data_IF_532679213463
#
_entry.id   IF_532679213463
#
_cell.length_a   1.000
_cell.length_b   1.000
_cell.length_c   1.000
_cell.angle_alpha   90.00
_cell.angle_beta   90.00
_cell.angle_gamma   90.00
#
_symmetry.space_group_name_H-M   'P 1'
#
loop_
_entity.id
_entity.type
_entity.pdbx_description
1 polymer ?
#
# COMPACT_ATOMS: atom_id res chain seq x y z
N UNK A 1 -23.97 16.07 13.54
CA UNK A 1 -22.60 15.49 13.84
C UNK A 1 -22.03 16.59 15.07
N UNK A 2 -20.90 16.17 15.69
CA UNK A 2 -20.00 17.02 16.65
C UNK A 2 -18.01 16.95 15.66
N UNK A 3 -17.64 18.37 15.88
CA UNK A 3 -16.42 18.67 15.78
C UNK A 3 -15.60 18.33 16.74
N UNK A 4 -14.49 17.60 16.21
CA UNK A 4 -13.30 17.33 17.59
C UNK A 4 -11.76 18.49 16.87
N UNK A 5 -11.12 19.10 18.10
CA UNK A 5 -11.97 19.91 19.20
C UNK A 5 -13.04 20.53 18.53
N UNK A 6 -13.82 20.49 19.99
CA UNK A 6 -15.02 21.38 20.05
C UNK A 6 -15.61 20.75 21.17
N UNK A 7 -17.18 21.02 21.05
CA UNK A 7 -17.83 20.72 22.45
C UNK A 7 -19.57 20.57 22.43
N UNK A 8 -20.35 20.07 23.36
CA UNK A 8 -21.64 19.82 22.88
C UNK A 8 -22.56 20.69 23.33
N UNK A 9 -22.52 22.36 23.79
CA UNK A 9 -22.87 22.90 23.18
C UNK A 9 -22.66 24.11 21.90
N UNK A 10 -21.79 23.84 21.41
CA UNK A 10 -21.22 24.11 19.97
C UNK A 10 -22.19 23.02 18.48
N UNK A 11 -21.90 21.84 19.11
CA UNK A 11 -22.59 21.21 18.20
C UNK A 11 -23.75 21.40 18.51
N UNK A 12 -24.70 21.13 19.15
CA UNK A 12 -26.22 21.68 19.58
C UNK A 12 -26.90 23.02 18.79
N UNK A 13 -25.67 23.57 18.97
CA UNK A 13 -26.40 24.98 18.59
C UNK A 13 -25.83 24.81 16.87
N UNK A 14 -24.74 24.60 16.51
CA UNK A 14 -24.72 24.49 14.98
C UNK A 14 -25.69 23.67 14.25
N UNK A 15 -25.89 22.85 15.02
CA UNK A 15 -27.62 21.88 14.43
C UNK A 15 -28.11 22.79 14.48
N UNK A 16 -28.59 23.62 15.33
CA UNK A 16 -29.94 24.26 15.44
C UNK A 16 -30.53 23.77 16.33
N UNK A 17 -30.44 23.19 17.09
CA UNK A 17 -31.03 22.83 18.15
C UNK A 17 -31.80 23.10 19.55
N UNK A 18 -30.87 24.10 19.49
CA UNK A 18 -30.01 25.40 20.19
C UNK A 18 -30.20 26.97 19.74
N UNK A 19 -30.59 27.69 20.54
CA UNK A 19 -29.74 29.21 20.22
C UNK A 19 -28.87 29.47 21.00
N UNK A 20 -28.15 30.69 20.62
CA UNK A 20 -26.96 31.27 20.71
C UNK A 20 -27.06 30.65 22.91
N UNK A 21 -26.07 30.42 23.18
CA UNK A 21 -26.43 30.28 24.82
C UNK A 21 -25.90 31.46 25.79
N UNK A 22 -25.64 32.34 24.54
CA UNK A 22 -25.17 33.84 25.33
C UNK A 22 -26.36 34.83 25.35
N UNK A 23 -27.25 34.50 24.51
CA UNK A 23 -28.65 35.25 24.34
C UNK A 23 -29.66 35.25 25.59
N UNK A 24 -29.38 36.45 26.31
CA UNK A 24 -30.49 36.49 27.44
C UNK A 24 -29.89 35.40 28.89
N UNK A 25 -30.82 34.65 28.83
CA UNK A 25 -31.32 33.68 29.77
C UNK A 25 -31.22 32.39 29.68
N UNK A 26 -30.41 31.67 28.48
CA UNK A 26 -29.85 30.80 27.59
C UNK A 26 -29.36 29.96 28.95
N UNK A 27 -28.06 30.45 29.23
CA UNK A 27 -27.41 30.06 30.60
C UNK A 27 -28.72 28.71 31.09
N UNK A 28 -29.61 29.41 32.15
CA UNK A 28 -30.29 28.87 33.02
C UNK A 28 -31.22 27.77 32.03
N UNK A 29 -31.83 28.44 30.55
CA UNK A 29 -32.72 27.63 30.00
C UNK A 29 -32.12 26.49 29.33
N UNK A 30 -30.53 26.39 29.35
CA UNK A 30 -29.68 25.10 28.77
C UNK A 30 -28.50 24.72 29.51
N UNK A 31 -29.07 25.16 30.49
CA UNK A 31 -28.18 24.30 31.76
C UNK A 31 -28.41 22.78 32.17
N UNK A 32 -29.11 22.18 31.45
CA UNK A 32 -29.59 20.72 31.31
C UNK A 32 -28.39 19.95 30.15
N UNK A 33 -27.42 20.80 29.54
CA UNK A 33 -26.65 19.70 28.67
C UNK A 33 -25.60 19.93 29.58
N UNK A 34 -25.14 20.60 30.91
CA UNK A 34 -24.14 20.07 31.47
C UNK A 34 -24.31 19.44 32.27
N UNK A 35 -25.88 18.92 32.84
CA UNK A 35 -26.16 18.01 33.67
C UNK A 35 -26.31 16.76 33.09
N UNK A 36 -26.45 16.45 31.65
CA UNK A 36 -26.32 15.20 31.53
C UNK A 36 -25.09 15.08 30.69
N UNK A 37 -25.36 13.13 30.75
CA UNK A 37 -24.29 12.56 29.70
C UNK A 37 -23.88 12.48 28.72
N UNK A 38 -23.51 12.94 28.03
CA UNK A 38 -23.21 12.87 26.81
C UNK A 38 -22.38 11.55 25.83
N UNK A 39 -22.68 10.96 25.22
CA UNK A 39 -21.49 9.97 24.51
C UNK A 39 -21.48 10.48 22.98
N UNK A 40 -19.90 11.03 22.72
CA UNK A 40 -19.41 10.56 21.22
C UNK A 40 -19.00 9.37 20.58
N UNK A 41 -19.64 9.46 19.82
CA UNK A 41 -19.40 7.97 18.66
C UNK A 41 -19.03 8.55 17.36
N UNK A 42 -17.67 7.87 17.15
CA UNK A 42 -16.83 7.89 15.99
C UNK A 42 -16.91 6.61 15.59
N UNK A 43 -17.41 6.30 14.25
CA UNK A 43 -16.93 5.37 12.84
C UNK A 43 -15.74 5.47 12.49
N UNK A 44 -14.32 4.17 13.04
CA UNK A 44 -13.37 4.72 12.81
C UNK A 44 -13.04 3.38 12.17
N UNK A 45 -12.43 2.92 11.08
CA UNK A 45 -11.45 1.68 10.40
C UNK A 45 -9.63 1.68 10.77
N UNK A 46 -9.82 0.47 11.91
CA UNK A 46 -8.37 0.14 12.11
C UNK A 46 -7.85 -1.15 10.94
N UNK A 47 -6.96 -1.15 10.02
CA UNK A 47 -6.40 -1.95 9.56
C UNK A 47 -5.01 -2.20 9.94
N UNK A 48 -3.98 -3.17 9.52
CA UNK A 48 -3.17 -3.81 9.91
C UNK A 48 -2.63 -4.24 9.12
N UNK A 49 -1.37 -3.47 8.80
CA UNK A 49 -0.66 -3.99 7.27
C UNK A 49 0.73 -4.30 7.24
N UNK A 50 0.72 -5.46 6.48
CA UNK A 50 1.99 -5.81 6.54
C UNK A 50 2.59 -5.98 5.28
N UNK A 51 3.93 -5.17 4.41
CA UNK A 51 4.18 -4.99 3.40
C UNK A 51 5.55 -6.07 2.84
N UNK A 52 5.45 -6.93 3.83
CA UNK A 52 6.45 -8.22 3.26
C UNK A 52 6.29 -9.10 4.57
N UNK A 53 5.70 -10.37 4.42
CA UNK A 53 5.94 -11.27 5.28
C UNK A 53 6.84 -13.02 4.34
N UNK A 54 7.66 -12.99 5.28
CA UNK A 54 8.53 -14.24 4.44
C UNK A 54 8.46 -15.14 5.14
N UNK A 55 7.54 -16.31 4.91
CA UNK A 55 6.73 -16.62 3.70
C UNK A 55 5.27 -17.04 3.70
N UNK A 56 5.36 -18.03 4.59
CA UNK A 56 4.04 -18.99 4.81
C UNK A 56 4.29 -18.56 6.26
N UNK A 57 3.08 -17.59 7.01
CA UNK A 57 2.49 -17.38 8.35
C UNK A 57 1.11 -17.61 8.43
N UNK A 58 0.99 -17.49 9.94
CA UNK A 58 -0.45 -17.32 10.41
C UNK A 58 -0.59 -16.10 11.48
N UNK A 59 -0.95 -15.79 10.96
CA UNK A 59 -1.19 -13.80 11.76
C UNK A 59 -2.09 -13.98 12.75
N UNK A 60 -1.96 -13.34 14.12
CA UNK A 60 -3.11 -13.24 15.32
C UNK A 60 -2.85 -12.10 15.96
N UNK A 61 -3.92 -11.37 16.56
CA UNK A 61 -3.94 -10.35 17.22
C UNK A 61 -5.04 -10.44 18.08
N UNK A 62 -4.70 -10.66 19.41
CA UNK A 62 -5.09 -10.35 21.11
C UNK A 62 -5.85 -12.48 20.88
N UNK A 63 -4.91 -13.34 20.14
CA UNK A 63 -5.48 -14.61 20.40
C UNK A 63 -6.36 -15.07 18.97
N UNK A 64 -6.44 -13.54 18.50
CA UNK A 64 -7.43 -14.28 16.99
C UNK A 64 -6.43 -14.22 15.99
N UNK A 65 -7.30 -15.42 14.84
CA UNK A 65 -6.50 -15.30 14.01
C UNK A 65 -6.97 -14.36 12.64
N UNK A 66 -6.14 -13.24 12.50
CA UNK A 66 -6.69 -12.51 11.62
C UNK A 66 -6.28 -13.13 10.09
N UNK A 67 -5.56 -14.02 9.97
CA UNK A 67 -5.23 -14.14 8.30
C UNK A 67 -3.98 -15.26 8.13
N UNK A 68 -3.68 -15.61 7.13
CA UNK A 68 -2.26 -16.16 6.93
C UNK A 68 -1.37 -15.84 5.68
N UNK A 69 -0.43 -15.83 5.03
CA UNK A 69 0.55 -15.41 3.93
C UNK A 69 0.95 -16.61 3.25
N UNK A 70 1.14 -16.18 2.12
CA UNK A 70 1.69 -17.98 1.15
C UNK A 70 2.86 -17.34 0.41
N UNK A 71 3.23 -15.65 0.18
CA UNK A 71 3.49 -14.93 -0.67
C UNK A 71 4.71 -13.69 -0.26
N UNK A 72 6.14 -13.96 -0.64
CA UNK A 72 6.95 -13.40 0.01
C UNK A 72 7.01 -11.43 -0.34
N UNK A 73 6.45 -11.71 -1.89
CA UNK A 73 6.31 -10.35 -2.25
C UNK A 73 4.83 -9.46 -2.42
N UNK A 74 4.11 -10.29 -1.37
CA UNK A 74 2.82 -9.77 -1.45
C UNK A 74 2.66 -8.53 -0.10
N UNK A 75 2.26 -7.60 -0.41
CA UNK A 75 1.77 -6.53 0.87
C UNK A 75 0.09 -7.50 1.63
N UNK A 76 -0.25 -7.40 2.48
CA UNK A 76 -1.51 -8.23 3.26
C UNK A 76 -1.70 -6.95 4.00
N UNK A 77 -3.13 -7.14 4.05
CA UNK A 77 -3.59 -5.91 4.98
C UNK A 77 -4.91 -6.38 5.59
N UNK A 78 -5.05 -6.36 7.07
CA UNK A 78 -6.05 -7.01 7.73
C UNK A 78 -7.05 -6.19 8.53
N UNK A 79 -8.19 -6.49 8.38
CA UNK A 79 -8.93 -5.03 9.28
C UNK A 79 -8.98 -5.73 10.88
N UNK A 80 -8.93 -4.97 11.54
CA UNK A 80 -8.88 -5.07 13.20
C UNK A 80 -9.33 -4.22 13.89
N UNK A 81 -10.21 -3.52 13.19
CA UNK A 81 -11.18 -2.55 14.24
C UNK A 81 -11.82 -3.20 15.53
N UNK A 82 -12.78 -4.01 15.51
CA UNK A 82 -13.29 -5.12 16.52
C UNK A 82 -12.69 -5.56 17.33
N UNK A 83 -11.37 -6.29 17.07
CA UNK A 83 -9.98 -7.10 17.87
C UNK A 83 -9.12 -5.85 18.69
N UNK A 84 -8.85 -4.79 18.50
CA UNK A 84 -7.96 -3.82 19.04
C UNK A 84 -8.69 -3.66 20.70
N UNK A 85 -7.68 -3.25 21.49
CA UNK A 85 -8.10 -2.56 22.62
C UNK A 85 -7.57 -1.48 22.97
N UNK A 86 -7.83 -0.69 24.22
CA UNK A 86 -7.40 0.58 24.64
C UNK A 86 -5.61 -0.01 24.58
N UNK A 87 -5.39 -0.67 25.36
CA UNK A 87 -4.24 -0.90 25.89
C UNK A 87 -3.83 -2.42 25.56
N UNK A 88 -2.35 -3.26 25.87
CA UNK A 88 -1.92 -4.77 25.57
C UNK A 88 -2.73 -5.57 24.52
N UNK A 89 -2.60 -4.74 23.35
CA UNK A 89 -2.53 -5.43 22.13
C UNK A 89 -1.33 -6.31 21.69
N UNK A 90 -1.67 -8.07 21.64
CA UNK A 90 -0.84 -8.37 21.29
C UNK A 90 -0.61 -9.20 20.02
N UNK A 91 -0.08 -8.57 19.37
CA UNK A 91 0.18 -9.46 17.85
C UNK A 91 1.41 -10.82 17.52
N UNK A 92 0.16 -11.53 17.25
CA UNK A 92 1.82 -13.25 17.30
C UNK A 92 1.75 -12.91 15.74
N UNK A 93 2.59 -13.70 15.23
CA UNK A 93 3.05 -14.36 13.40
C UNK A 93 3.60 -15.43 13.85
N UNK A 94 3.15 -16.52 13.64
CA UNK A 94 3.95 -17.73 13.43
C UNK A 94 3.84 -18.14 12.10
N UNK A 95 5.56 -18.48 11.75
CA UNK A 95 6.26 -18.51 10.33
C UNK A 95 6.47 -20.05 10.44
N UNK A 96 6.26 -20.44 8.86
CA UNK A 96 6.22 -21.86 8.79
C UNK A 96 7.77 -22.26 7.98
N UNK A 97 8.56 -23.25 8.24
CA UNK A 97 9.61 -23.16 7.46
C UNK A 97 9.04 -23.57 6.05
N UNK A 98 9.98 -22.59 5.60
CA UNK A 98 9.91 -22.56 3.53
C UNK A 98 9.98 -23.80 2.97
N UNK A 99 11.44 -24.65 3.39
CA UNK A 99 11.47 -26.14 2.91
C UNK A 99 10.53 -27.10 3.17
N UNK A 100 10.33 -27.01 4.71
CA UNK A 100 9.09 -28.29 4.88
C UNK A 100 7.80 -27.68 4.24
N UNK A 101 7.08 -26.45 3.92
CA UNK A 101 5.75 -25.84 3.20
C UNK A 101 6.18 -26.55 1.34
N UNK A 102 7.47 -25.59 0.75
CA UNK A 102 7.81 -26.18 -0.19
C UNK A 102 7.64 -28.05 -0.90
N UNK A 103 8.37 -28.93 0.31
CA UNK A 103 7.81 -30.13 0.29
C UNK A 103 6.36 -30.60 0.50
N UNK A 104 5.66 -30.03 1.61
CA UNK A 104 4.45 -30.67 1.30
C UNK A 104 3.81 -29.77 -0.03
N UNK A 105 4.00 -29.07 -0.52
CA UNK A 105 3.12 -28.48 -2.21
C UNK A 105 3.54 -29.25 -3.04
N UNK A 106 4.54 -29.81 -2.93
CA UNK A 106 5.18 -30.70 -3.83
C UNK A 106 4.69 -31.99 -3.97
N UNK A 107 4.22 -32.72 -2.96
CA UNK A 107 3.67 -34.29 -2.23
C UNK A 107 1.99 -33.53 -2.42
N UNK A 108 1.85 -33.11 -2.32
CA UNK A 108 0.54 -32.35 -2.62
C UNK A 108 -0.17 -32.04 -3.93
N UNK A 109 0.93 -31.96 -5.28
CA UNK A 109 0.90 -31.94 -6.20
C UNK A 109 0.73 -33.25 -7.22
N UNK A 110 0.06 -33.91 -7.22
CA UNK A 110 0.20 -35.60 -7.46
C UNK A 110 -0.48 -35.58 -9.18
N UNK A 111 -0.45 -34.74 -10.09
CA UNK A 111 -1.02 -34.38 -11.53
C UNK A 111 -0.03 -34.41 -12.02
N UNK A 112 1.08 -33.92 -12.04
CA UNK A 112 2.60 -34.20 -12.46
C UNK A 112 3.62 -33.74 -12.05
N UNK A 113 4.94 -34.13 -12.32
CA UNK A 113 6.24 -33.73 -11.62
C UNK A 113 6.31 -31.98 -12.68
N UNK A 114 6.94 -31.18 -11.57
CA UNK A 114 7.09 -29.74 -11.68
C UNK A 114 8.72 -29.70 -11.82
N UNK A 115 9.62 -29.85 -12.68
CA UNK A 115 11.17 -29.92 -12.09
C UNK A 115 11.75 -28.36 -12.00
N UNK A 116 13.02 -28.42 -11.65
CA UNK A 116 12.87 -28.90 -11.13
C UNK A 116 13.15 -29.45 -9.94
N UNK A 117 13.23 -30.64 -9.45
CA UNK A 117 12.84 -31.02 -8.03
C UNK A 117 13.95 -30.78 -6.98
N UNK A 118 14.84 -30.77 -7.11
CA UNK A 118 15.95 -30.78 -6.20
C UNK A 118 17.20 -29.94 -6.79
N UNK A 119 17.87 -28.95 -6.69
CA UNK A 119 18.97 -28.47 -6.97
C UNK A 119 19.69 -29.09 -7.14
N UNK A 120 21.27 -28.94 -7.98
CA UNK A 120 22.34 -29.85 -8.23
C UNK A 120 23.22 -29.81 -7.28
N UNK A 121 23.62 -31.31 -6.40
CA UNK A 121 23.98 -31.59 -5.10
C UNK A 121 25.35 -30.70 -4.73
N UNK A 122 26.20 -30.16 -5.96
CA UNK A 122 27.30 -29.19 -5.56
C UNK A 122 26.65 -27.90 -5.11
N UNK A 123 25.73 -27.58 -4.94
CA UNK A 123 25.14 -26.39 -4.68
C UNK A 123 24.76 -26.89 -3.36
N UNK A 124 24.71 -27.80 -2.57
CA UNK A 124 23.90 -27.64 -1.24
C UNK A 124 23.06 -27.43 -0.73
N UNK A 125 21.94 -27.38 -1.45
CA UNK A 125 20.80 -26.74 -1.64
C UNK A 125 19.58 -27.49 -1.13
N UNK A 126 18.45 -26.71 -0.91
CA UNK A 126 16.96 -27.37 -0.62
C UNK A 126 16.05 -27.67 -1.67
N UNK A 127 15.33 -28.69 -1.83
CA UNK A 127 14.17 -29.16 -2.66
C UNK A 127 13.57 -28.36 -2.95
N UNK A 128 12.44 -28.14 -4.22
CA UNK A 128 10.77 -27.41 -4.17
C UNK A 128 10.81 -26.23 -3.80
N UNK A 129 12.08 -25.51 -4.55
CA UNK A 129 11.98 -23.78 -4.49
C UNK A 129 10.34 -23.51 -5.04
N UNK A 130 10.77 -24.34 -6.50
CA UNK A 130 8.79 -23.68 -7.33
C UNK A 130 7.85 -23.72 -6.87
N UNK A 131 7.64 -24.62 -5.77
CA UNK A 131 6.59 -24.72 -4.50
C UNK A 131 6.00 -23.40 -3.97
N UNK A 132 7.06 -22.68 -4.00
CA UNK A 132 6.82 -21.54 -2.77
C UNK A 132 7.14 -20.03 -3.31
N UNK A 133 6.36 -18.97 -3.02
CA UNK A 133 6.63 -17.91 -3.47
C UNK A 133 6.95 -17.12 -2.81
N UNK A 134 8.82 -17.31 -2.69
CA UNK A 134 9.85 -16.83 -2.16
C UNK A 134 10.79 -16.20 -3.36
N UNK A 135 12.09 -15.53 -2.47
CA UNK A 135 12.79 -15.49 -3.52
C UNK A 135 13.76 -17.03 -3.60
N UNK A 136 13.64 -16.87 -5.44
CA UNK A 136 14.09 -18.38 -5.58
C UNK A 136 15.50 -18.75 -5.15
N UNK A 137 16.66 -18.04 -5.50
CA UNK A 137 17.93 -18.15 -5.02
C UNK A 137 17.85 -18.62 -3.54
N UNK A 138 17.19 -18.43 -2.46
CA UNK A 138 17.23 -18.60 -0.62
C UNK A 138 17.63 -19.93 -0.86
N UNK A 139 16.96 -21.24 -1.36
CA UNK A 139 17.34 -22.50 -1.76
C UNK A 139 18.66 -22.96 -1.86
N UNK A 140 19.74 -21.99 -2.04
CA UNK A 140 21.03 -21.61 -2.56
C UNK A 140 20.58 -21.43 -4.46
N UNK A 141 21.98 -21.09 -4.75
CA UNK A 141 21.97 -21.03 -6.66
C UNK A 141 24.48 -21.72 -6.42
N UNK A 142 23.90 -21.39 -7.59
CA UNK A 142 25.33 -21.57 -8.41
C UNK A 142 26.07 -20.47 -7.90
N UNK A 143 25.81 -19.54 -7.60
CA UNK A 143 26.58 -18.07 -6.89
C UNK A 143 26.65 -18.40 -5.18
N UNK A 144 24.91 -18.70 -4.92
CA UNK A 144 24.71 -18.47 -3.66
C UNK A 144 24.03 -19.24 -2.34
N UNK A 145 24.56 -19.59 -1.11
CA UNK A 145 24.41 -20.12 -0.16
C UNK A 145 22.67 -20.54 -0.09
N UNK A 146 22.41 -21.71 0.77
CA UNK A 146 20.84 -21.85 1.03
C UNK A 146 20.86 -21.46 2.26
N UNK A 147 20.18 -20.41 2.28
CA UNK A 147 19.21 -19.76 3.63
C UNK A 147 18.25 -19.29 3.64
N UNK A 148 16.99 -20.40 3.36
CA UNK A 148 15.65 -19.85 3.42
C UNK A 148 15.17 -19.59 4.60
N UNK A 149 15.36 -18.29 4.82
CA UNK A 149 14.95 -17.62 5.79
C UNK A 149 13.87 -17.84 6.23
N UNK A 150 13.13 -16.52 7.24
CA UNK A 150 11.73 -16.69 8.08
C UNK A 150 12.08 -15.39 8.65
N UNK A 151 10.94 -14.66 8.40
CA UNK A 151 10.75 -13.37 9.22
C UNK A 151 9.71 -12.23 8.62
N UNK A 152 9.63 -10.91 8.97
CA UNK A 152 8.78 -10.26 8.62
C UNK A 152 9.71 -9.04 7.95
N UNK A 153 10.08 -9.54 6.75
CA UNK A 153 11.27 -8.66 6.05
C UNK A 153 10.96 -7.12 5.48
N UNK A 154 9.70 -6.73 5.98
CA UNK A 154 9.19 -5.35 5.48
C UNK A 154 8.38 -4.59 6.45
N UNK A 155 8.12 -3.80 6.67
CA UNK A 155 7.48 -2.80 7.53
C UNK A 155 6.02 -3.15 7.63
N UNK A 156 5.74 -2.93 9.00
CA UNK A 156 4.64 -3.56 9.76
C UNK A 156 3.77 -2.12 10.39
N UNK A 157 2.33 -1.87 9.92
CA UNK A 157 1.56 -0.41 10.51
C UNK A 157 0.56 -0.65 11.07
N UNK A 158 -0.74 -0.10 11.78
CA UNK A 158 -1.58 0.80 12.17
C UNK A 158 -2.23 1.34 11.19
N UNK A 159 -2.97 1.16 10.21
CA UNK A 159 -3.57 2.73 9.36
C UNK A 159 -4.93 2.29 10.30
N UNK A 160 -5.31 3.56 10.76
CA UNK A 160 -6.93 4.15 11.17
C UNK A 160 -7.32 5.56 10.47
N UNK A 161 -8.14 5.42 10.05
CA UNK A 161 -9.20 5.99 9.25
C UNK A 161 -10.50 6.38 9.25
N UNK A 162 -11.10 7.09 8.96
CA UNK A 162 -12.89 7.59 9.56
C UNK A 162 -13.61 7.34 8.36
N UNK A 163 -12.74 7.64 7.08
CA UNK A 163 -13.45 7.64 5.64
C UNK A 163 -13.02 7.52 4.07
N UNK A 164 -11.57 7.55 4.36
CA UNK A 164 -10.98 7.20 3.04
C UNK A 164 -9.64 6.34 3.02
N UNK A 165 -9.26 5.25 2.45
CA UNK A 165 -8.00 4.55 2.48
C UNK A 165 -7.49 4.77 1.11
N UNK A 166 -6.35 5.13 0.77
CA UNK A 166 -5.49 4.87 -0.56
C UNK A 166 -4.84 3.81 -0.51
N UNK A 167 -5.56 2.50 -0.91
CA UNK A 167 -4.39 1.20 -0.93
C UNK A 167 -3.60 1.42 -2.18
N UNK A 168 -3.62 2.30 -2.68
CA UNK A 168 -2.46 1.84 -3.97
C UNK A 168 -3.00 2.62 -5.31
N UNK A 169 -1.30 3.46 -5.89
CA UNK A 169 -1.53 4.23 -6.86
C UNK A 169 -0.86 4.02 -7.73
N UNK A 170 -1.24 3.92 -9.44
CA UNK A 170 -0.50 3.79 -10.52
C UNK A 170 -0.08 4.80 -11.12
N UNK A 171 0.83 5.05 -12.44
CA UNK A 171 1.08 6.01 -12.83
C UNK A 171 1.33 5.77 -14.28
N UNK A 172 0.69 5.82 -15.55
CA UNK A 172 0.94 5.27 -16.76
C UNK A 172 1.09 7.02 -17.72
N UNK A 173 2.21 7.72 -17.95
CA UNK A 173 2.38 8.60 -18.85
C UNK A 173 1.76 8.25 -20.58
N UNK A 174 0.87 8.80 -20.67
CA UNK A 174 0.83 8.34 -22.38
C UNK A 174 1.08 9.44 -23.09
N UNK A 175 1.64 9.34 -24.33
CA UNK A 175 2.05 10.64 -25.21
C UNK A 175 0.87 10.00 -26.29
N UNK A 176 0.19 11.34 -26.92
CA UNK A 176 -0.62 11.82 -27.92
C UNK A 176 0.04 12.56 -28.85
N UNK A 177 0.17 12.65 -30.18
CA UNK A 177 0.30 13.77 -30.89
C UNK A 177 0.55 15.64 -30.59
N UNK A 178 0.16 15.76 -29.79
CA UNK A 178 -0.06 16.86 -29.09
C UNK A 178 -0.05 17.23 -27.50
N UNK A 179 -0.69 16.10 -27.15
CA UNK A 179 -1.42 15.48 -25.59
C UNK A 179 -0.34 14.77 -24.87
N UNK A 180 0.27 14.84 -23.77
CA UNK A 180 0.24 14.51 -22.64
C UNK A 180 -0.72 13.81 -21.96
N UNK A 181 -1.02 12.80 -21.94
CA UNK A 181 -2.37 12.02 -21.34
C UNK A 181 -1.62 11.27 -19.72
N UNK A 182 -1.71 11.80 -18.58
CA UNK A 182 -1.27 11.00 -17.29
C UNK A 182 -2.43 9.82 -16.93
N UNK A 183 -2.72 9.19 -17.02
CA UNK A 183 -3.49 7.98 -16.31
C UNK A 183 -3.09 7.37 -14.77
N UNK A 184 -3.76 7.72 -13.77
CA UNK A 184 -3.39 7.38 -12.66
C UNK A 184 -4.56 6.30 -12.35
N UNK A 185 -4.18 5.48 -11.38
CA UNK A 185 -5.16 3.99 -10.85
C UNK A 185 -5.10 4.50 -9.36
N UNK A 186 -5.98 4.80 -8.59
CA UNK A 186 -6.31 4.96 -7.03
C UNK A 186 -7.04 3.97 -7.03
N UNK A 187 -6.71 3.38 -5.95
CA UNK A 187 -7.30 2.09 -5.33
C UNK A 187 -7.97 2.69 -4.16
N UNK A 188 -9.34 2.94 -4.12
CA UNK A 188 -9.20 3.58 -2.33
C UNK A 188 -10.71 2.59 -1.53
N UNK A 189 -10.40 2.42 -0.34
CA UNK A 189 -11.23 1.81 0.06
C UNK A 189 -12.13 3.56 1.06
N UNK A 190 -13.10 2.94 1.02
CA UNK A 190 -14.20 4.77 1.37
C UNK A 190 -15.42 4.46 1.93
N UNK A 191 -15.85 4.87 2.87
CA UNK A 191 -16.86 4.89 3.56
C UNK A 191 -17.32 6.34 3.88
N UNK A 192 -18.19 6.75 2.44
CA UNK A 192 -19.04 7.85 2.26
C UNK A 192 -20.46 8.03 3.38
N UNK A 193 -20.06 9.09 3.76
CA UNK A 193 -20.95 10.37 3.58
C UNK A 193 -20.63 11.39 3.05
N UNK A 194 -21.68 12.13 2.26
CA UNK A 194 -21.92 12.75 1.30
C UNK A 194 -20.63 13.64 0.56
N UNK A 195 -19.89 13.50 -0.55
CA UNK A 195 -19.07 14.88 -1.49
C UNK A 195 -17.89 15.38 -0.92
N UNK A 196 -17.60 16.31 -1.67
CA UNK A 196 -17.32 16.39 -2.97
C UNK A 196 -15.99 17.34 -3.09
N UNK A 197 -15.29 16.77 -4.71
CA UNK A 197 -14.80 17.70 -5.07
C UNK A 197 -14.67 17.47 -6.53
N UNK A 198 -14.39 18.63 -7.41
CA UNK A 198 -14.62 18.84 -8.70
C UNK A 198 -13.37 17.98 -9.71
N UNK A 199 -13.54 17.02 -9.21
CA UNK A 199 -13.23 16.10 -9.90
C UNK A 199 -14.76 15.56 -10.67
N UNK A 200 -14.68 15.47 -12.09
CA UNK A 200 -16.51 15.54 -12.11
C UNK A 200 -16.52 13.95 -12.04
N UNK A 201 -16.85 12.98 -11.13
CA UNK A 201 -17.65 12.01 -10.77
C UNK A 201 -19.51 12.16 -11.36
N UNK A 202 -19.98 12.38 -11.86
CA UNK A 202 -21.17 12.22 -12.14
C UNK A 202 -21.40 10.96 -12.46
N UNK A 203 -22.08 9.94 -11.41
CA UNK A 203 -22.41 9.15 -11.28
C UNK A 203 -22.70 9.02 -9.41
N UNK A 204 -23.08 9.15 -8.23
CA UNK A 204 -24.73 7.99 -7.87
C UNK A 204 -24.01 6.46 -7.74
N UNK A 205 -23.75 6.38 -6.56
CA UNK A 205 -23.73 5.31 -5.78
C UNK A 205 -24.26 4.81 -4.52
N UNK A 206 -25.35 3.94 -4.65
CA UNK A 206 -26.10 3.60 -2.95
C UNK A 206 -24.63 2.73 -2.52
N UNK A 207 -24.83 2.41 -1.14
CA UNK A 207 -24.13 2.17 -0.18
C UNK A 207 -23.75 0.46 -0.51
N UNK A 208 -22.67 0.19 -1.00
CA UNK A 208 -21.52 -1.23 -0.84
C UNK A 208 -20.58 -0.81 -0.26
N UNK A 209 -19.34 -1.83 -0.02
CA UNK A 209 -17.84 -1.84 0.35
C UNK A 209 -17.05 -1.45 -0.69
N UNK A 210 -16.08 -0.64 -0.95
CA UNK A 210 -15.29 -0.22 -1.79
C UNK A 210 -14.48 -1.75 -2.41
N UNK A 211 -13.18 -1.70 -3.04
CA UNK A 211 -12.37 -0.41 -3.93
C UNK A 211 -13.13 0.25 -5.04
N UNK A 212 -13.05 1.44 -4.80
CA UNK A 212 -13.29 2.57 -6.18
C UNK A 212 -12.11 2.47 -6.34
N UNK A 213 -11.84 2.93 -8.04
CA UNK A 213 -10.68 2.87 -8.84
C UNK A 213 -11.10 4.50 -9.42
N UNK A 214 -10.04 5.65 -9.00
CA UNK A 214 -10.14 6.82 -9.88
C UNK A 214 -9.56 7.15 -10.71
N UNK A 215 -9.87 7.55 -11.77
CA UNK A 215 -8.69 7.36 -12.77
C UNK A 215 -8.85 9.11 -13.22
N UNK A 216 -7.83 9.72 -13.33
CA UNK A 216 -7.36 11.39 -13.22
C UNK A 216 -6.58 11.40 -14.91
N UNK A 217 -6.70 12.25 -15.29
CA UNK A 217 -5.99 12.93 -16.70
C UNK A 217 -6.00 14.15 -16.82
N UNK A 218 -4.79 14.63 -16.34
CA UNK A 218 -3.74 15.62 -16.63
C UNK A 218 -3.34 15.88 -18.09
N UNK A 219 -3.26 16.94 -18.42
CA UNK A 219 -3.05 17.33 -19.81
C UNK A 219 -1.42 18.42 -19.77
N UNK A 220 -0.37 17.88 -20.71
CA UNK A 220 0.41 19.52 -20.13
C UNK A 220 0.86 19.86 -21.90
N UNK A 221 1.16 21.32 -21.82
CA UNK A 221 1.49 21.42 -23.22
C UNK A 221 2.98 21.49 -23.85
N UNK A 222 4.23 20.73 -22.54
CA UNK A 222 5.61 20.82 -22.30
C UNK A 222 5.80 20.23 -21.07
N UNK A 223 6.71 19.51 -21.56
CA UNK A 223 7.53 18.27 -20.30
C UNK A 223 8.79 17.92 -20.69
N UNK A 224 9.67 18.01 -19.87
CA UNK A 224 11.06 17.75 -19.65
C UNK A 224 11.17 15.83 -19.43
N UNK A 225 12.06 15.26 -20.74
CA UNK A 225 12.16 13.86 -20.68
C UNK A 225 12.98 13.74 -19.81
N UNK A 226 12.26 12.66 -19.27
CA UNK A 226 13.75 11.44 -18.31
C UNK A 226 14.19 10.61 -19.05
N UNK A 227 15.76 10.73 -18.97
CA UNK A 227 16.67 9.87 -19.66
C UNK A 227 17.58 8.93 -18.97
N UNK A 228 18.02 7.87 -20.24
CA UNK A 228 19.01 6.84 -18.91
C UNK A 228 20.09 7.20 -19.15
N UNK A 229 21.06 6.56 -17.71
CA UNK A 229 22.49 7.82 -17.97
C UNK A 229 22.96 8.23 -18.68
N UNK A 230 24.11 9.35 -19.08
CA UNK A 230 24.78 9.40 -20.19
C UNK A 230 23.62 10.11 -21.30
N UNK A 231 22.47 9.55 -21.66
CA UNK A 231 21.64 10.26 -22.89
C UNK A 231 20.97 11.43 -22.70
N UNK A 232 20.81 11.73 -21.13
CA UNK A 232 20.29 13.10 -21.14
C UNK A 232 20.05 12.96 -19.57
N UNK A 233 19.00 14.39 -19.32
CA UNK A 233 18.93 14.33 -17.41
C UNK A 233 17.99 13.73 -17.13
N UNK A 234 18.32 13.11 -15.77
CA UNK A 234 17.08 12.57 -14.83
C UNK A 234 16.10 13.03 -14.62
N UNK A 235 15.15 14.28 -14.94
CA UNK A 235 14.18 14.69 -14.41
C UNK A 235 12.62 13.96 -14.29
N UNK A 236 12.31 14.41 -12.61
CA UNK A 236 11.45 13.80 -11.82
C UNK A 236 10.43 15.05 -11.83
N UNK A 237 9.45 14.88 -11.37
CA UNK A 237 8.21 16.11 -11.27
C UNK A 237 7.70 15.37 -9.92
N UNK A 238 7.67 15.93 -8.91
CA UNK A 238 6.74 15.72 -7.96
C UNK A 238 4.86 16.26 -8.19
N UNK A 239 4.06 15.20 -8.31
CA UNK A 239 2.73 14.88 -8.18
C UNK A 239 2.27 14.92 -7.02
N UNK A 240 1.42 15.99 -6.70
CA UNK A 240 0.77 16.18 -5.17
C UNK A 240 -0.77 16.30 -5.92
N UNK A 241 -1.35 15.02 -4.77
CA UNK A 241 -2.43 14.68 -4.62
C UNK A 241 -2.92 14.85 -3.44
N UNK A 242 -3.98 16.09 -3.48
CA UNK A 242 -4.84 16.59 -2.09
C UNK A 242 -6.44 15.95 -2.43
N UNK A 243 -6.60 15.84 -1.19
CA UNK A 243 -8.21 14.84 -1.12
C UNK A 243 -9.02 15.51 -0.18
N UNK A 244 -9.78 16.60 -0.11
CA UNK A 244 -10.86 16.88 0.58
C UNK A 244 -12.00 16.78 0.17
N UNK A 245 -12.75 16.36 1.52
CA UNK A 245 -14.55 15.71 1.62
C UNK A 245 -14.87 17.33 2.21
N UNK A 246 -15.97 17.25 1.69
CA UNK A 246 -16.96 18.85 2.09
C UNK A 246 -17.16 19.07 3.10
N UNK A 247 -17.17 18.02 4.04
CA UNK A 247 -17.38 18.74 5.54
C UNK A 247 -16.45 19.14 6.02
N UNK A 248 -15.14 19.90 5.93
CA UNK A 248 -14.54 20.66 5.81
C UNK A 248 -13.52 19.63 6.90
N UNK A 249 -13.55 18.49 7.35
CA UNK A 249 -12.34 17.67 7.56
C UNK A 249 -11.46 17.18 6.96
N UNK A 250 -10.33 18.01 7.16
CA UNK A 250 -8.69 17.27 6.73
C UNK A 250 -8.56 15.71 6.93
N UNK A 251 -8.45 15.41 5.59
CA UNK A 251 -8.00 14.43 5.59
C UNK A 251 -6.93 13.92 7.02
N UNK A 252 -7.47 13.22 7.52
CA UNK A 252 -6.51 12.71 8.99
C UNK A 252 -6.21 11.23 8.76
N UNK A 253 -5.36 10.56 7.69
CA UNK A 253 -4.61 9.08 7.30
C UNK A 253 -3.35 9.45 8.60
N UNK A 254 -3.66 8.81 9.80
CA UNK A 254 -2.49 8.66 10.75
C UNK A 254 -2.14 7.30 10.77
N UNK A 255 -0.44 7.17 10.16
CA UNK A 255 0.43 6.42 10.22
C UNK A 255 0.94 5.77 11.31
N UNK A 256 0.14 4.84 11.35
CA UNK A 256 1.10 4.58 12.85
C UNK A 256 2.05 3.28 12.89
N UNK A 257 3.69 3.62 12.94
CA UNK A 257 4.32 3.00 12.33
C UNK A 257 5.03 1.97 13.33
N UNK A 258 4.97 0.48 13.43
CA UNK A 258 4.80 -0.17 14.81
C UNK A 258 6.41 -0.64 14.03
N UNK A 259 7.47 -0.35 15.14
CA UNK A 259 8.99 -0.53 15.05
C UNK A 259 9.06 -1.83 15.81
N UNK A 260 8.82 -3.06 15.36
CA UNK A 260 8.59 -4.11 16.04
C UNK A 260 10.66 -4.83 15.57
N UNK A 261 10.94 -4.87 17.25
CA UNK A 261 12.04 -5.78 17.25
C UNK A 261 11.72 -6.60 17.71
N UNK A 262 12.36 -8.08 16.69
CA UNK A 262 12.86 -9.00 17.14
C UNK A 262 13.37 -9.93 18.59
N UNK A 263 12.76 -9.31 19.15
CA UNK A 263 13.55 -10.34 20.85
C UNK A 263 11.80 -9.98 21.61
N UNK A 264 12.02 -11.51 22.76
CA UNK A 264 11.15 -11.64 23.45
C UNK A 264 11.17 -10.50 24.51
N UNK A 265 10.22 -9.52 24.73
CA UNK A 265 9.65 -8.95 25.76
C UNK A 265 8.46 -7.71 25.78
N UNK A 266 7.66 -7.43 26.02
CA UNK A 266 6.45 -6.76 26.43
C UNK A 266 6.95 -5.35 25.46
N UNK A 267 6.23 -5.00 24.93
CA UNK A 267 5.78 -3.69 24.21
C UNK A 267 5.20 -2.58 24.27
N UNK A 268 6.02 -1.56 24.70
CA UNK A 268 4.64 -0.37 24.64
C UNK A 268 5.02 0.45 22.97
N UNK A 269 3.48 0.44 23.28
CA UNK A 269 3.28 1.36 21.54
C UNK A 269 3.43 2.86 21.87
N UNK A 270 4.93 3.38 20.99
CA UNK A 270 5.07 4.41 20.90
C UNK A 270 3.94 5.31 19.85
N UNK A 271 3.16 6.48 19.93
CA UNK A 271 2.01 6.69 18.78
C UNK A 271 3.08 8.31 18.91
N UNK A 272 2.78 8.17 17.26
CA UNK A 272 3.26 9.17 16.34
C UNK A 272 2.50 9.41 15.47
N UNK A 273 1.60 10.56 15.81
CA UNK A 273 0.25 10.94 15.38
C UNK A 273 1.36 11.66 13.59
N UNK A 274 0.95 11.93 12.80
CA UNK A 274 1.33 12.45 11.22
C UNK A 274 -0.10 12.60 10.97
N UNK A 275 -0.47 13.77 10.82
CA UNK A 275 -1.32 14.95 10.26
C UNK A 275 -0.57 14.85 8.39
N UNK A 276 -1.10 14.20 7.57
CA UNK A 276 -0.45 14.04 6.46
C UNK A 276 -2.04 14.45 5.29
N UNK A 277 -1.94 15.80 5.04
CA UNK A 277 -3.27 16.25 4.34
C UNK A 277 -3.25 16.19 2.52
N UNK A 278 -1.97 15.58 2.16
CA UNK A 278 -1.86 14.99 0.90
C UNK A 278 -0.92 14.17 0.65
N UNK A 279 -0.75 13.31 -0.39
CA UNK A 279 0.30 12.43 -0.91
C UNK A 279 1.09 12.99 -1.85
N UNK A 280 2.48 12.93 -2.02
CA UNK A 280 3.28 13.47 -2.64
C UNK A 280 4.01 11.79 -3.66
N UNK A 281 4.09 12.11 -4.82
CA UNK A 281 4.83 11.02 -5.59
C UNK A 281 5.76 11.48 -6.84
N UNK A 282 6.97 10.76 -7.05
CA UNK A 282 7.71 10.96 -8.25
C UNK A 282 7.13 10.44 -9.05
N UNK A 283 7.24 11.18 -10.60
CA UNK A 283 6.94 10.90 -11.73
C UNK A 283 7.72 11.54 -13.21
N UNK A 284 7.97 10.75 -13.98
CA UNK A 284 8.73 10.72 -14.69
C UNK A 284 7.92 10.54 -16.35
N UNK A 285 8.24 11.40 -17.11
CA UNK A 285 7.93 11.31 -18.72
C UNK A 285 8.86 10.41 -19.58
N UNK A 286 8.82 9.61 -20.08
CA UNK A 286 9.12 8.76 -21.31
C UNK A 286 8.67 8.12 -21.84
N UNK A 287 8.80 8.14 -22.92
CA UNK A 287 8.37 6.88 -23.98
C UNK A 287 9.74 5.56 -24.15
N UNK A 288 9.22 4.08 -24.03
CA UNK A 288 9.79 3.35 -24.45
C UNK A 288 9.50 2.14 -25.15
N UNK A 289 10.55 1.89 -26.40
CA UNK A 289 9.83 0.71 -27.40
C UNK A 289 10.61 -0.13 -27.88
N UNK A 290 10.20 -1.20 -27.83
CA UNK A 290 11.37 -2.42 -28.20
C UNK A 290 10.67 -2.84 -29.85
N UNK A 291 12.04 -2.44 -30.60
CA UNK A 291 12.04 -2.43 -31.58
C UNK A 291 12.25 -4.14 -32.44
N UNK A 292 11.93 -4.81 -33.02
CA UNK A 292 11.64 -5.88 -33.59
C UNK A 292 11.03 -5.94 -35.31
N UNK A 293 12.33 -5.50 -36.12
CA UNK A 293 11.83 -4.61 -37.62
C UNK A 293 12.99 -5.69 -38.32
N UNK A 294 12.65 -6.19 -39.82
CA UNK A 294 13.26 -6.61 -40.38
C UNK A 294 14.76 -6.06 -40.78
N UNK A 295 16.31 -6.38 -40.70
CA UNK A 295 17.33 -6.18 -40.80
C UNK A 295 17.83 -6.46 -41.95
N UNK A 296 17.78 -5.83 -43.05
CA UNK A 296 18.81 -5.77 -44.42
C UNK A 296 20.09 -6.49 -44.54
N UNK A 297 19.60 -7.59 -45.39
CA UNK A 297 20.84 -8.67 -45.32
C UNK A 297 20.90 -9.32 -44.51
N UNK A 298 19.73 -9.71 -43.00
CA UNK A 298 20.51 -10.66 -42.10
C UNK A 298 19.04 -10.76 -41.74
N UNK A 299 18.91 -12.26 -41.69
CA UNK A 299 17.43 -12.79 -41.42
C UNK A 299 17.15 -13.16 -39.57
N UNK A 300 15.45 -12.64 -39.80
CA UNK A 300 15.45 -12.93 -38.17
C UNK A 300 14.74 -10.66 -37.99
N UNK A 301 14.50 -10.45 -36.84
CA UNK A 301 14.47 -9.29 -36.83
C UNK A 301 15.52 -8.77 -35.54
N UNK A 302 15.38 -7.48 -35.93
CA UNK A 302 16.26 -6.54 -34.40
C UNK A 302 15.61 -7.20 -33.43
N UNK A 303 16.66 -6.09 -31.97
CA UNK A 303 15.60 -6.66 -31.03
C UNK A 303 16.59 -5.44 -30.08
N UNK A 304 16.39 -4.38 -29.56
CA UNK A 304 16.50 -2.94 -29.42
C UNK A 304 15.88 -1.88 -28.64
N UNK A 305 16.08 -1.41 -27.44
CA UNK A 305 15.13 -0.14 -27.13
C UNK A 305 15.14 1.27 -28.10
N UNK A 306 14.28 1.56 -28.00
CA UNK A 306 14.09 2.97 -28.64
C UNK A 306 13.39 3.80 -27.19
N UNK A 307 14.17 4.80 -27.13
CA UNK A 307 13.80 5.53 -25.70
C UNK A 307 13.71 7.30 -26.21
N UNK A 308 12.70 8.07 -26.08
CA UNK A 308 12.33 9.41 -26.11
C UNK A 308 12.82 9.84 -27.83
N UNK A 309 12.66 8.72 -28.43
CA UNK A 309 13.09 9.57 -29.77
C UNK A 309 14.61 8.88 -30.23
N UNK A 310 15.05 7.79 -29.61
CA UNK A 310 16.57 7.50 -29.84
C UNK A 310 17.02 6.00 -29.45
N UNK A 311 17.16 5.37 -30.45
CA UNK A 311 17.90 4.20 -29.97
C UNK A 311 19.33 4.29 -28.62
N UNK A 312 19.13 3.21 -27.75
CA UNK A 312 19.68 3.23 -27.02
C UNK A 312 20.79 2.07 -26.58
N UNK A 313 21.69 1.50 -26.69
CA UNK A 313 22.37 0.50 -26.54
C UNK A 313 22.61 -0.15 -25.19
N UNK A 314 21.64 -1.02 -24.41
CA UNK A 314 22.14 -1.48 -23.25
C UNK A 314 23.39 -1.76 -22.91
N UNK A 315 23.97 -0.83 -21.57
CA UNK A 315 25.18 -1.34 -20.95
C UNK A 315 25.02 -1.29 -19.63
N UNK A 316 25.80 -2.30 -18.98
CA UNK A 316 25.10 -2.83 -17.75
C UNK A 316 25.17 -4.30 -17.06
N UNK A 317 24.70 -5.12 -16.64
CA UNK A 317 25.06 -6.10 -15.36
C UNK A 317 23.64 -6.82 -15.12
N UNK A 318 23.82 -8.23 -14.61
CA UNK A 318 22.37 -8.68 -13.95
C UNK A 318 22.55 -8.38 -12.74
N UNK A 319 21.36 -7.89 -12.02
CA UNK A 319 21.55 -7.54 -10.57
C UNK A 319 20.91 -8.85 -10.02
N UNK A 320 21.41 -9.06 -8.75
CA UNK A 320 21.55 -10.24 -7.92
C UNK A 320 20.96 -9.85 -6.67
N UNK A 321 20.47 -10.73 -5.30
CA UNK A 321 20.54 -10.25 -4.20
C UNK A 321 21.34 -9.92 -3.67
N UNK A 322 22.17 -8.35 -3.38
CA UNK A 322 23.18 -8.33 -2.48
C UNK A 322 23.29 -8.68 -1.60
N UNK A 323 22.15 -9.26 -0.72
CA UNK A 323 22.67 -10.08 0.30
C UNK A 323 21.46 -11.45 0.98
N UNK A 324 22.22 -12.40 1.46
CA UNK A 324 21.09 -13.73 1.72
C UNK A 324 19.80 -13.53 2.59
N UNK A 325 19.76 -12.37 3.20
CA UNK A 325 19.08 -12.09 4.46
C UNK A 325 19.02 -10.41 3.80
N UNK A 326 17.34 -10.09 3.32
CA UNK A 326 17.21 -8.49 2.67
C UNK A 326 16.19 -7.88 3.26
N UNK A 327 16.66 -7.74 4.91
CA UNK A 327 16.04 -6.42 5.81
C UNK A 327 16.56 -5.36 5.62
#
# INVERSE_FOLDING_TARGET
SAEVPGCVHTALQRQGFISDPYYRYNDLAYRWISLDNWTSTTSWKAVLVFEGVDTVSTISLNGVTIGKTDNMFRRHDFEVTDLLKDEDNILQVWIMSAVTYASQRSHAHTEYRVPPDCPPPVQKGECHVNFIRKAQSSFSWDWGPSFPTLGIWKGVRLEVFNTLRVLSYTTNPRFGTHIFAYEGEGILDINIISKQINIICKSLFPPYSCPVSLHVFLSFSSVSLWWPFGHGEQTLYDLMIDVNLEDGEAFNAERMVIFLSVYFIFFSVCIISLLCCGFVFQVAFRTVELVQEPIPSSPGLSFYFWINGKPIFLKGSNWIPVHAFQE
#
